data_IF_775465460515
#
_entry.id   IF_775465460515
#
_cell.length_a   1.000
_cell.length_b   1.000
_cell.length_c   1.000
_cell.angle_alpha   90.00
_cell.angle_beta   90.00
_cell.angle_gamma   90.00
#
_symmetry.space_group_name_H-M   'P 1'
#
loop_
_entity.id
_entity.type
_entity.pdbx_description
1 polymer ?
#
# COMPACT_ATOMS: atom_id res chain seq x y z
N UNK A 1 1.01 12.90 -9.59
CA UNK A 1 0.34 11.71 -8.84
C UNK A 1 0.74 11.35 -7.49
N UNK A 2 -0.11 11.94 -6.30
CA UNK A 2 0.71 11.75 -5.38
C UNK A 2 -0.63 10.70 -4.53
N UNK A 3 0.10 9.97 -3.77
CA UNK A 3 -0.36 8.79 -3.12
C UNK A 3 -1.08 8.74 -1.61
N UNK A 4 -1.69 8.54 -1.26
CA UNK A 4 -2.08 8.56 0.17
C UNK A 4 -3.31 7.46 0.68
N UNK A 5 -3.02 6.58 1.97
CA UNK A 5 -3.35 5.87 2.32
C UNK A 5 -4.96 5.96 2.96
N UNK A 6 -6.08 4.74 2.44
CA UNK A 6 -7.67 5.41 2.99
C UNK A 6 -7.17 5.23 4.53
N UNK A 7 -7.52 5.77 5.32
CA UNK A 7 -7.32 6.07 6.55
C UNK A 7 -8.42 4.37 7.11
N UNK A 8 -9.45 4.35 6.65
CA UNK A 8 -10.35 3.06 6.75
C UNK A 8 -10.06 1.52 6.38
N UNK A 9 -8.61 1.87 5.56
CA UNK A 9 -8.24 0.37 4.41
C UNK A 9 -7.28 0.05 4.99
N UNK A 10 -6.21 0.35 5.69
CA UNK A 10 -5.25 -0.55 6.43
C UNK A 10 -4.76 0.34 8.18
N UNK A 11 -4.55 -0.91 8.62
CA UNK A 11 -3.76 -0.58 10.28
C UNK A 11 -2.56 -1.16 10.02
N UNK A 12 -1.44 -0.73 10.64
CA UNK A 12 -0.26 -1.02 10.43
C UNK A 12 0.06 -0.99 12.02
N UNK A 13 0.35 -2.45 12.35
CA UNK A 13 1.16 -2.53 13.79
C UNK A 13 2.53 -3.16 13.45
N UNK A 14 3.74 -2.66 13.69
CA UNK A 14 5.25 -3.27 13.29
C UNK A 14 5.57 -4.64 13.88
N UNK A 15 5.13 -4.65 15.26
CA UNK A 15 5.48 -5.99 15.59
C UNK A 15 4.12 -6.86 15.53
N UNK A 16 3.44 -7.01 15.26
CA UNK A 16 2.50 -8.25 14.53
C UNK A 16 2.61 -8.25 12.81
N UNK A 17 3.21 -7.46 11.88
CA UNK A 17 3.68 -7.38 10.94
C UNK A 17 5.07 -7.79 10.77
N UNK A 18 5.54 -8.01 11.52
CA UNK A 18 7.14 -8.42 11.56
C UNK A 18 6.73 -9.87 12.15
N UNK A 19 6.21 -10.51 13.23
CA UNK A 19 5.60 -11.76 13.15
C UNK A 19 4.64 -12.24 12.12
N UNK A 20 4.41 -11.66 11.02
CA UNK A 20 3.54 -12.24 9.88
C UNK A 20 4.28 -11.76 9.03
N UNK A 21 5.27 -11.88 8.88
CA UNK A 21 6.75 -11.51 8.02
C UNK A 21 6.22 -10.62 6.94
N UNK A 22 6.01 -9.71 7.18
CA UNK A 22 5.00 -7.75 6.80
C UNK A 22 4.33 -8.72 5.79
N UNK A 23 3.60 -9.92 5.80
CA UNK A 23 1.98 -9.58 5.08
C UNK A 23 0.67 -9.03 5.81
N UNK A 24 -0.47 -8.27 5.63
CA UNK A 24 -0.70 -7.52 6.30
C UNK A 24 -2.67 -7.90 5.47
N UNK A 25 -3.22 -7.05 5.99
CA UNK A 25 -4.72 -7.29 5.30
C UNK A 25 -5.39 -6.01 5.28
N UNK A 26 -6.22 -5.69 4.38
CA UNK A 26 -6.48 -4.47 3.96
C UNK A 26 -7.85 -4.27 3.67
N UNK A 27 -9.05 -3.66 4.22
CA UNK A 27 -10.17 -3.39 4.14
C UNK A 27 -10.62 -2.78 2.73
N UNK A 28 -10.80 -3.45 1.56
CA UNK A 28 -11.53 -2.64 0.10
C UNK A 28 -13.04 -2.06 0.51
N UNK A 29 -13.20 -1.30 0.55
CA UNK A 29 -14.66 -0.14 0.89
C UNK A 29 -15.26 -0.50 -0.53
N UNK A 30 -14.85 -0.65 -1.37
CA UNK A 30 -15.78 -1.13 -2.77
C UNK A 30 -16.58 -2.50 -2.89
N UNK A 31 -15.82 -3.41 -2.06
CA UNK A 31 -16.43 -4.91 -2.00
C UNK A 31 -16.45 -5.07 -0.47
N UNK A 32 -16.36 -4.49 0.35
CA UNK A 32 -16.98 -5.03 1.37
C UNK A 32 -15.88 -6.00 2.26
N UNK A 33 -15.24 -5.98 1.52
CA UNK A 33 -13.95 -7.86 1.99
C UNK A 33 -12.92 -7.37 2.44
N UNK A 34 -12.26 -7.72 3.02
CA UNK A 34 -10.60 -8.11 4.01
C UNK A 34 -9.53 -8.70 2.99
N UNK A 35 -8.57 -8.33 2.33
CA UNK A 35 -7.84 -8.58 1.27
C UNK A 35 -6.77 -8.73 1.96
N UNK A 36 -6.05 -9.95 1.66
CA UNK A 36 -4.36 -10.27 2.24
C UNK A 36 -3.46 -9.73 0.85
N UNK A 37 -2.58 -8.53 1.81
CA UNK A 37 -1.72 -8.53 1.03
C UNK A 37 -0.13 -8.73 1.66
N UNK A 38 0.35 -9.00 0.33
CA UNK A 38 1.92 -9.88 0.36
C UNK A 38 2.88 -8.75 0.97
N UNK A 39 4.25 -9.38 1.20
CA UNK A 39 5.31 -8.32 1.71
C UNK A 39 5.93 -7.16 0.93
N UNK A 40 5.41 -7.25 -0.79
CA UNK A 40 5.55 -6.59 -1.46
C UNK A 40 4.92 -5.26 -1.34
N UNK A 41 3.03 -5.74 -1.25
CA UNK A 41 2.66 -5.06 -1.28
C UNK A 41 2.53 -4.24 -0.07
N UNK A 42 2.98 -4.84 1.19
CA UNK A 42 2.83 -4.37 2.52
C UNK A 42 4.03 -3.09 2.04
N UNK A 43 5.35 -3.39 2.22
CA UNK A 43 6.04 -2.21 1.79
C UNK A 43 5.83 -1.12 1.08
N UNK A 44 5.20 -1.09 -0.15
CA UNK A 44 4.37 -0.21 -1.11
C UNK A 44 3.70 0.57 -0.10
N UNK A 45 2.43 0.25 0.82
CA UNK A 45 1.65 0.54 1.18
C UNK A 45 2.08 1.11 2.74
N UNK A 46 3.22 0.48 3.45
CA UNK A 46 3.76 1.39 4.45
C UNK A 46 4.66 2.62 3.89
N UNK A 47 5.40 2.69 3.28
CA UNK A 47 5.85 3.44 2.05
C UNK A 47 5.27 4.88 2.14
N UNK A 48 4.17 4.57 2.06
CA UNK A 48 2.89 5.79 1.94
C UNK A 48 2.78 5.92 2.74
N UNK A 49 2.15 5.31 3.96
CA UNK A 49 1.67 5.80 5.24
C UNK A 49 2.43 6.35 5.97
N UNK A 50 4.13 5.98 5.97
CA UNK A 50 5.51 6.78 6.54
C UNK A 50 5.59 8.10 5.51
N UNK A 51 5.22 8.43 4.37
CA UNK A 51 5.28 9.60 3.28
C UNK A 51 3.97 9.68 2.47
N UNK A 52 3.05 10.39 3.53
CA UNK A 52 1.93 11.13 2.34
C UNK A 52 2.38 11.95 1.62
N UNK A 53 1.30 11.66 0.16
CA UNK A 53 2.01 12.07 -0.64
C UNK A 53 2.93 12.49 -1.52
N UNK A 54 3.49 11.02 -1.09
CA UNK A 54 4.92 10.70 -2.03
C UNK A 54 4.52 10.57 -3.65
N UNK A 55 5.17 10.35 -4.49
CA UNK A 55 5.10 10.13 -5.98
C UNK A 55 5.58 8.81 -5.90
N UNK A 56 5.33 8.64 -7.54
CA UNK A 56 5.77 6.69 -7.62
C UNK A 56 7.30 6.77 -7.92
N UNK A 57 7.99 7.81 -8.34
CA UNK A 57 9.54 8.05 -8.87
C UNK A 57 10.18 7.66 -7.31
N UNK A 58 9.28 8.45 -6.26
CA UNK A 58 9.97 8.62 -5.04
C UNK A 58 9.74 7.02 -4.23
N UNK A 59 8.66 6.21 -4.64
CA UNK A 59 8.65 4.74 -4.24
C UNK A 59 9.13 3.92 -4.96
N UNK A 60 10.06 4.04 -6.04
CA UNK A 60 10.51 3.40 -6.86
C UNK A 60 12.48 3.76 -5.93
N UNK A 61 12.61 5.35 -5.96
CA UNK A 61 13.93 4.90 -5.30
C UNK A 61 13.73 4.30 -4.24
N UNK A 62 13.01 4.87 -3.03
CA UNK A 62 13.43 3.77 -2.20
C UNK A 62 13.08 2.76 -1.45
N UNK A 63 12.26 2.11 -2.71
CA UNK A 63 11.94 0.41 -2.63
C UNK A 63 13.11 -0.21 -3.53
N UNK A 64 13.12 0.17 -4.31
CA UNK A 64 14.50 -0.19 -5.81
C UNK A 64 13.75 -1.17 -6.43
N UNK A 65 12.46 -1.36 -6.72
CA UNK A 65 11.87 -2.46 -7.49
C UNK A 65 10.85 -1.76 -8.44
N UNK A 66 11.14 -2.78 -9.20
CA UNK A 66 10.40 -2.17 -10.83
C UNK A 66 9.09 -1.35 -11.18
N UNK A 67 9.38 0.01 -11.64
CA UNK A 67 8.39 0.73 -11.53
C UNK A 67 6.92 0.13 -11.94
N UNK A 68 7.24 -0.81 -13.25
CA UNK A 68 5.88 -1.57 -13.60
C UNK A 68 5.41 -2.24 -12.56
N UNK A 69 5.74 -3.00 -11.63
CA UNK A 69 4.86 -3.66 -10.94
C UNK A 69 4.54 -2.62 -9.45
N UNK A 70 5.06 -1.59 -9.15
CA UNK A 70 5.07 -0.44 -8.44
C UNK A 70 3.95 0.02 -9.10
N UNK A 71 3.35 0.44 -10.26
CA UNK A 71 2.10 1.37 -10.77
C UNK A 71 0.80 0.08 -11.20
N UNK A 72 1.30 -1.10 -11.31
CA UNK A 72 0.10 -2.25 -10.98
C UNK A 72 -0.52 -2.34 -9.75
N UNK A 73 0.09 -2.58 -8.83
CA UNK A 73 -0.10 -2.59 -7.69
C UNK A 73 -0.44 -1.13 -7.28
N UNK A 74 -0.13 0.00 -7.46
CA UNK A 74 -0.65 1.22 -7.28
C UNK A 74 -2.50 0.90 -7.84
N UNK A 75 -2.28 1.09 -8.98
CA UNK A 75 -3.51 0.48 -10.03
C UNK A 75 -4.77 0.16 -8.96
N UNK A 76 -4.19 -1.13 -8.87
CA UNK A 76 -5.12 -2.03 -7.95
C UNK A 76 -5.70 -1.66 -6.68
N UNK A 77 -5.02 -1.09 -5.93
CA UNK A 77 -5.02 -0.50 -4.46
C UNK A 77 -5.90 0.30 -4.88
N UNK A 78 -5.71 1.38 -5.76
CA UNK A 78 -6.84 2.83 -5.95
C UNK A 78 -7.83 2.59 -6.16
N UNK A 79 -8.45 1.49 -7.35
CA UNK A 79 -9.57 0.79 -7.90
C UNK A 79 -10.24 0.62 -6.69
N UNK A 80 -9.80 -0.53 -5.62
CA UNK A 80 -9.91 -1.21 -4.25
C UNK A 80 -10.48 0.31 -3.32
N UNK A 81 -10.13 1.11 -3.79
CA UNK A 81 -10.29 2.08 -2.47
C UNK A 81 -9.32 2.47 -1.21
N UNK A 82 -8.09 1.14 -1.28
CA UNK A 82 -7.37 1.36 -0.43
C UNK A 82 -6.46 2.55 -0.28
N UNK A 83 -5.59 3.28 -1.32
CA UNK A 83 -5.31 3.96 -2.06
C UNK A 83 -5.47 5.21 -2.34
N UNK A 84 -5.53 6.64 -2.00
CA UNK A 84 -6.38 7.44 -2.69
C UNK A 84 -5.30 8.75 -3.75
N UNK A 85 -5.03 8.88 -4.61
CA UNK A 85 -4.51 9.61 -5.57
C UNK A 85 -5.15 10.63 -5.87
N UNK A 86 -3.92 11.96 -5.67
CA UNK A 86 -4.46 13.05 -6.01
C UNK A 86 -3.19 14.04 -6.76
#
# INVERSE_FOLDING_TARGET
MKYFINSLAVLFCPQLDQKNNYKTIVFNSVTEEIIKVNKFGYNILRTIDENPGIGIEEIYQLLKVDVSKIGKFLGTMSKENIIIEK
#
